data_IF_886769848662
#
_entry.id   IF_886769848662
#
_cell.length_a   1.000
_cell.length_b   1.000
_cell.length_c   1.000
_cell.angle_alpha   90.00
_cell.angle_beta   90.00
_cell.angle_gamma   90.00
#
_symmetry.space_group_name_H-M   'P 1'
#
loop_
_entity.id
_entity.type
_entity.pdbx_description
1 polymer ?
#
# COMPACT_ATOMS: atom_id res chain seq x y z
N UNK A 1 -33.84 23.32 21.20
CA UNK A 1 -32.48 22.54 21.37
C UNK A 1 -31.99 23.43 20.14
N UNK A 2 -30.84 24.18 20.68
CA UNK A 2 -30.02 25.06 20.09
C UNK A 2 -28.74 24.28 18.74
N UNK A 3 -29.02 24.53 17.85
CA UNK A 3 -27.87 24.08 16.83
C UNK A 3 -26.65 25.75 17.36
N UNK A 4 -25.14 25.10 17.36
CA UNK A 4 -24.83 25.87 17.20
C UNK A 4 -23.75 25.97 15.56
N UNK A 5 -23.90 26.77 14.79
CA UNK A 5 -23.05 26.60 13.67
C UNK A 5 -21.58 27.31 13.92
N UNK A 6 -20.86 26.83 13.44
CA UNK A 6 -19.44 27.17 13.24
C UNK A 6 -19.51 27.98 11.78
N UNK A 7 -19.67 29.49 11.89
CA UNK A 7 -19.17 29.73 10.60
C UNK A 7 -18.06 30.54 10.47
N UNK A 8 -16.96 29.55 9.42
CA UNK A 8 -15.87 30.14 9.20
C UNK A 8 -16.11 31.45 8.34
N UNK A 9 -15.45 32.35 8.51
CA UNK A 9 -15.58 33.99 8.37
C UNK A 9 -14.31 33.97 6.89
N UNK A 10 -14.87 33.78 5.93
CA UNK A 10 -13.92 34.30 4.58
C UNK A 10 -13.52 35.82 4.77
N UNK A 11 -12.48 36.10 5.36
CA UNK A 11 -12.29 37.42 5.58
C UNK A 11 -11.65 37.73 3.97
N UNK A 12 -12.12 38.51 3.09
CA UNK A 12 -11.91 39.19 1.59
C UNK A 12 -11.45 40.54 1.80
N UNK A 13 -9.87 40.47 2.09
CA UNK A 13 -8.95 41.51 2.26
C UNK A 13 -8.64 42.09 0.28
N UNK A 14 -9.55 43.13 0.06
CA UNK A 14 -9.49 43.68 -1.33
C UNK A 14 -8.21 44.26 -0.63
N UNK A 15 -7.40 43.98 -1.50
CA UNK A 15 -5.83 45.05 -1.13
C UNK A 15 -6.04 45.64 -2.73
N UNK A 16 -6.17 47.06 -3.02
CA UNK A 16 -6.09 48.09 -3.73
C UNK A 16 -4.56 47.79 -4.67
N UNK A 17 -4.68 47.94 -5.71
CA UNK A 17 -3.60 47.99 -7.08
C UNK A 17 -2.14 48.60 -6.74
N UNK A 18 -1.69 48.81 -6.34
CA UNK A 18 -0.33 49.53 -6.45
C UNK A 18 0.95 48.87 -6.91
N UNK A 19 1.44 49.42 -7.69
CA UNK A 19 2.70 48.97 -8.60
C UNK A 19 3.77 48.41 -8.22
N UNK A 20 3.59 47.54 -6.70
CA UNK A 20 4.48 47.17 -6.21
C UNK A 20 4.88 45.71 -5.57
N UNK A 21 3.00 45.46 -6.15
CA UNK A 21 2.44 44.05 -4.94
C UNK A 21 3.31 42.20 -5.80
N UNK A 22 3.56 42.39 -7.16
CA UNK A 22 4.00 41.68 -7.54
C UNK A 22 5.33 40.73 -7.11
N UNK A 23 6.02 41.57 -6.72
CA UNK A 23 7.71 41.47 -6.45
C UNK A 23 7.45 40.84 -5.08
N UNK A 24 6.75 41.15 -3.79
CA UNK A 24 6.37 40.54 -2.97
C UNK A 24 6.04 39.31 -3.14
N UNK A 25 5.19 38.98 -3.78
CA UNK A 25 4.29 37.74 -4.03
C UNK A 25 5.31 36.95 -4.63
N UNK A 26 6.05 37.06 -5.58
CA UNK A 26 6.87 36.13 -6.16
C UNK A 26 8.33 35.95 -5.36
N UNK A 27 8.85 37.11 -4.83
CA UNK A 27 9.83 36.45 -3.69
C UNK A 27 8.84 35.64 -2.56
N UNK A 28 7.90 35.81 -2.03
CA UNK A 28 7.35 35.19 -1.00
C UNK A 28 7.02 32.83 -1.60
N UNK A 29 6.66 33.30 -2.89
CA UNK A 29 6.44 32.25 -4.00
C UNK A 29 8.05 31.26 -3.51
N UNK A 30 8.92 32.45 -4.31
CA UNK A 30 10.34 31.45 -4.46
C UNK A 30 11.21 31.04 -3.17
N UNK A 31 10.98 31.85 -1.95
CA UNK A 31 11.14 31.52 -0.99
C UNK A 31 10.48 30.53 -0.35
N UNK A 32 9.32 29.80 -0.69
CA UNK A 32 8.36 28.92 -0.15
C UNK A 32 9.29 27.42 -1.05
N UNK A 33 9.27 28.43 -2.49
CA UNK A 33 9.81 27.18 -3.47
C UNK A 33 11.45 26.38 -2.65
N UNK A 34 12.41 27.21 -2.51
CA UNK A 34 13.65 27.02 -2.53
C UNK A 34 13.46 26.56 -0.84
N UNK A 35 12.59 26.94 0.37
CA UNK A 35 12.63 26.14 1.37
C UNK A 35 12.00 24.50 1.34
N UNK A 36 10.94 24.71 0.27
CA UNK A 36 10.61 23.14 -0.30
C UNK A 36 11.50 22.24 -0.49
N UNK A 37 12.21 23.13 -1.77
CA UNK A 37 13.34 22.17 -2.28
C UNK A 37 14.34 21.61 -1.46
N UNK A 38 15.08 22.94 -0.43
CA UNK A 38 16.01 22.44 0.47
C UNK A 38 15.58 21.43 1.41
N UNK A 39 14.21 21.67 1.77
CA UNK A 39 13.96 20.15 2.90
C UNK A 39 13.88 18.89 2.44
N UNK A 40 13.56 19.22 0.38
CA UNK A 40 13.58 17.89 -0.42
C UNK A 40 14.94 17.30 -0.32
N UNK A 41 15.85 18.14 -0.54
CA UNK A 41 17.30 17.79 -0.69
C UNK A 41 18.04 17.63 0.08
N UNK A 42 17.20 17.80 1.86
CA UNK A 42 18.08 17.37 2.97
C UNK A 42 17.95 16.01 3.15
N UNK A 43 19.21 15.10 2.86
CA UNK A 43 18.71 13.57 2.95
C UNK A 43 18.32 13.35 4.54
N UNK A 44 17.84 12.77 4.84
CA UNK A 44 17.73 12.08 6.24
C UNK A 44 19.18 11.42 6.99
N UNK A 45 20.39 12.13 7.18
CA UNK A 45 21.25 11.35 7.85
C UNK A 45 21.56 10.66 8.91
N UNK A 46 20.43 10.71 9.81
CA UNK A 46 20.03 10.37 11.20
C UNK A 46 18.77 9.28 11.07
N UNK A 47 18.67 9.06 12.33
CA UNK A 47 17.48 8.26 13.02
C UNK A 47 16.04 9.04 12.84
N UNK A 48 15.24 8.54 12.35
CA UNK A 48 13.86 9.40 11.85
C UNK A 48 13.06 9.75 13.69
N UNK A 49 13.51 9.21 14.88
CA UNK A 49 13.21 9.67 16.04
C UNK A 49 14.60 8.70 16.76
N UNK A 50 14.09 9.34 18.42
CA UNK A 50 15.19 8.84 19.64
C UNK A 50 14.91 7.71 19.99
N UNK A 51 13.50 7.01 19.77
CA UNK A 51 12.69 5.72 20.04
C UNK A 51 13.07 5.22 18.94
N UNK A 52 13.56 3.35 19.02
CA UNK A 52 14.05 2.60 17.88
C UNK A 52 12.47 2.04 17.04
N UNK A 53 11.48 2.17 18.09
CA UNK A 53 10.37 1.37 17.80
C UNK A 53 9.66 2.55 16.87
N UNK A 54 9.94 3.88 17.08
CA UNK A 54 9.08 4.50 16.65
C UNK A 54 9.97 5.23 14.87
N UNK A 55 11.30 4.87 15.15
CA UNK A 55 11.88 5.25 14.04
C UNK A 55 11.52 4.17 12.97
N UNK A 56 11.80 3.07 13.63
CA UNK A 56 10.93 1.29 12.54
C UNK A 56 9.80 1.89 12.37
N UNK A 57 8.75 2.37 12.52
CA UNK A 57 7.47 2.99 12.24
C UNK A 57 7.75 3.70 11.76
N UNK A 58 7.80 4.83 11.57
CA UNK A 58 8.33 5.81 10.53
C UNK A 58 9.01 5.05 9.02
N UNK A 59 10.07 4.21 9.16
CA UNK A 59 10.93 4.09 7.79
C UNK A 59 9.88 3.20 7.48
N UNK A 60 9.16 2.08 7.77
CA UNK A 60 7.96 1.00 7.63
C UNK A 60 7.10 1.90 6.23
N UNK A 61 6.73 2.79 6.78
CA UNK A 61 5.57 4.03 5.82
C UNK A 61 5.78 4.01 4.67
N UNK A 62 7.09 3.82 3.81
CA UNK A 62 7.53 4.10 2.26
C UNK A 62 7.19 2.49 1.62
N UNK A 63 7.36 1.58 2.28
CA UNK A 63 6.93 -0.18 1.45
C UNK A 63 5.96 0.26 2.02
N UNK A 64 4.99 0.57 2.61
CA UNK A 64 3.64 0.21 3.41
C UNK A 64 2.47 0.95 1.95
N UNK A 65 2.87 2.33 1.81
CA UNK A 65 2.77 3.50 0.93
C UNK A 65 3.04 2.95 -0.48
N UNK A 66 3.87 2.03 -0.84
CA UNK A 66 4.22 1.61 -2.33
C UNK A 66 3.27 0.45 -2.49
N UNK A 67 3.02 -0.56 -1.29
CA UNK A 67 2.12 -1.60 -1.49
C UNK A 67 0.73 -1.20 -2.13
N UNK A 68 0.05 -0.17 -0.83
CA UNK A 68 -1.13 0.76 -1.06
C UNK A 68 -1.11 1.05 -2.42
N UNK A 69 -0.33 2.02 -2.69
CA UNK A 69 -0.28 2.24 -4.51
C UNK A 69 -0.25 1.13 -5.43
N UNK A 70 0.15 0.39 -5.65
CA UNK A 70 0.29 -0.85 -7.00
C UNK A 70 -0.36 -1.83 -6.17
N UNK A 71 -0.18 -2.87 -5.48
CA UNK A 71 -0.54 -3.54 -5.68
C UNK A 71 -2.18 -3.94 -5.67
N UNK A 72 -3.26 -3.21 -5.07
CA UNK A 72 -4.10 -3.02 -5.58
C UNK A 72 -4.50 -3.10 -7.32
N UNK A 73 -4.10 -2.17 -7.83
CA UNK A 73 -3.59 -1.67 -9.22
C UNK A 73 -4.01 -3.09 -9.82
N UNK A 74 -2.67 -3.94 -9.74
CA UNK A 74 -2.26 -4.81 -10.50
C UNK A 74 -2.75 -6.24 -10.27
N UNK A 75 -3.61 -6.48 -8.59
CA UNK A 75 -4.68 -7.74 -8.47
C UNK A 75 -5.67 -7.47 -8.97
N UNK A 76 -6.80 -5.98 -9.25
CA UNK A 76 -7.94 -5.84 -9.92
C UNK A 76 -7.34 -5.95 -11.37
N UNK A 77 -6.81 -5.72 -12.24
CA UNK A 77 -6.19 -5.88 -13.75
C UNK A 77 -6.10 -7.30 -13.78
N UNK A 78 -5.27 -8.27 -12.78
CA UNK A 78 -5.63 -9.99 -12.94
C UNK A 78 -6.96 -10.10 -12.87
N UNK A 79 -7.87 -9.75 -11.94
CA UNK A 79 -9.15 -10.44 -11.40
C UNK A 79 -10.17 -10.09 -12.52
N UNK A 80 -10.14 -8.66 -13.56
CA UNK A 80 -10.87 -8.53 -15.14
C UNK A 80 -9.91 -9.20 -15.58
N UNK A 81 -8.99 -9.80 -15.81
CA UNK A 81 -8.59 -10.41 -16.97
C UNK A 81 -8.95 -11.97 -16.80
N UNK A 82 -8.95 -12.83 -15.59
CA UNK A 82 -9.57 -13.79 -15.50
C UNK A 82 -11.17 -14.03 -14.91
N UNK A 83 -11.84 -12.85 -15.09
CA UNK A 83 -13.29 -13.00 -15.11
C UNK A 83 -14.27 -13.18 -16.32
N UNK A 84 -13.44 -13.48 -17.12
CA UNK A 84 -14.40 -13.87 -18.87
C UNK A 84 -14.02 -15.04 -19.49
N UNK A 85 -13.12 -15.22 -19.36
CA UNK A 85 -12.92 -17.15 -19.50
C UNK A 85 -12.93 -18.35 -18.21
N UNK A 86 -13.38 -19.39 -18.94
CA UNK A 86 -14.03 -20.79 -18.09
C UNK A 86 -12.38 -20.72 -17.42
N UNK A 87 -11.37 -20.99 -17.49
CA UNK A 87 -10.29 -21.54 -16.85
C UNK A 87 -9.03 -20.62 -17.33
N UNK A 88 -8.64 -19.88 -15.75
CA UNK A 88 -7.88 -19.39 -15.65
C UNK A 88 -6.17 -19.78 -16.02
N UNK A 89 -6.20 -21.04 -16.22
CA UNK A 89 -4.84 -21.91 -16.26
C UNK A 89 -4.61 -21.91 -17.83
N UNK A 90 -5.98 -21.86 -18.07
CA UNK A 90 -6.15 -22.18 -19.72
C UNK A 90 -6.00 -21.27 -20.89
N UNK A 91 -6.75 -20.30 -20.04
CA UNK A 91 -6.51 -18.73 -20.77
C UNK A 91 -8.05 -18.75 -21.70
N UNK A 92 -7.56 -17.64 -22.81
CA UNK A 92 -8.58 -17.60 -23.66
C UNK A 92 -8.80 -18.43 -24.65
N UNK A 93 -10.09 -18.91 -24.95
CA UNK A 93 -9.98 -20.39 -25.91
C UNK A 93 -10.54 -19.48 -27.35
N UNK A 94 -10.94 -18.39 -27.58
CA UNK A 94 -11.38 -18.23 -28.92
C UNK A 94 -13.09 -17.87 -29.46
N UNK A 95 -13.15 -18.61 -28.16
CA UNK A 95 -15.18 -18.87 -28.53
C UNK A 95 -15.78 -18.10 -27.43
N UNK A 96 -15.23 -17.41 -26.51
CA UNK A 96 -16.07 -16.36 -25.50
C UNK A 96 -16.74 -14.98 -26.30
N UNK A 97 -17.90 -15.25 -25.87
CA UNK A 97 -19.19 -14.31 -26.35
C UNK A 97 -18.44 -12.62 -25.77
N UNK A 98 -18.70 -12.71 -25.14
CA UNK A 98 -17.77 -11.71 -23.97
C UNK A 98 -16.35 -11.26 -23.86
N UNK A 99 -15.73 -10.35 -24.25
CA UNK A 99 -14.22 -10.19 -23.84
C UNK A 99 -13.97 -8.74 -23.36
N UNK A 100 -14.20 -9.23 -21.65
CA UNK A 100 -13.35 -7.51 -20.94
C UNK A 100 -12.39 -6.89 -20.81
N UNK A 101 -10.81 -7.80 -21.26
CA UNK A 101 -9.96 -7.29 -21.41
C UNK A 101 -9.58 -7.45 -20.01
N UNK A 102 -8.53 -6.29 -19.37
CA UNK A 102 -7.99 -6.26 -18.37
C UNK A 102 -8.17 -4.46 -17.36
N UNK A 103 -8.16 -4.27 -16.69
CA UNK A 103 -6.95 -2.32 -15.82
C UNK A 103 -6.01 -2.59 -16.59
N UNK A 104 -5.70 -1.02 -16.85
CA UNK A 104 -4.45 -0.79 -16.63
C UNK A 104 -4.28 -0.24 -15.32
N UNK A 105 -2.80 -0.28 -15.60
CA UNK A 105 -2.50 0.14 -14.26
C UNK A 105 -2.14 1.43 -14.20
N UNK A 106 -1.80 2.26 -13.55
CA UNK A 106 -1.88 3.72 -13.57
C UNK A 106 -0.70 4.40 -13.18
N UNK A 107 -0.13 4.95 -14.22
CA UNK A 107 1.82 5.38 -14.39
C UNK A 107 1.93 5.71 -13.02
N UNK A 108 1.25 6.92 -12.56
CA UNK A 108 1.27 7.70 -11.39
C UNK A 108 1.50 6.96 -10.02
N UNK A 109 0.76 5.89 -9.47
CA UNK A 109 0.43 5.05 -8.48
C UNK A 109 2.01 4.07 -8.44
N UNK A 110 2.58 3.86 -9.83
CA UNK A 110 3.65 3.17 -9.79
C UNK A 110 4.64 4.22 -9.65
N UNK A 111 4.87 5.06 -10.28
CA UNK A 111 5.84 6.24 -10.10
C UNK A 111 5.55 6.45 -8.36
N UNK A 112 4.71 6.79 -7.86
CA UNK A 112 4.79 6.91 -6.46
C UNK A 112 4.86 6.07 -5.46
N UNK A 113 4.91 4.68 -5.72
CA UNK A 113 5.52 3.46 -5.09
C UNK A 113 7.25 3.50 -5.57
N UNK A 114 7.29 4.00 -6.61
CA UNK A 114 9.02 4.04 -7.07
C UNK A 114 9.45 4.87 -5.92
N UNK A 115 8.79 6.34 -5.91
CA UNK A 115 9.62 7.41 -5.15
C UNK A 115 9.50 6.75 -3.72
N UNK A 116 8.60 6.14 -2.78
CA UNK A 116 8.33 5.86 -1.45
C UNK A 116 10.05 4.87 -1.01
N UNK A 117 9.94 3.70 -2.22
CA UNK A 117 10.92 3.31 -1.89
C UNK A 117 12.42 3.28 -2.03
N UNK A 118 12.60 4.78 -2.79
CA UNK A 118 13.41 5.34 -2.93
C UNK A 118 13.93 6.49 -1.86
N UNK A 119 12.81 6.42 -0.77
CA UNK A 119 12.94 7.38 0.03
C UNK A 119 13.17 6.41 1.43
N UNK A 120 12.55 5.45 1.10
CA UNK A 120 12.94 4.34 2.30
C UNK A 120 14.33 3.86 2.50
N UNK A 121 14.73 3.47 1.14
CA UNK A 121 15.97 3.00 0.79
C UNK A 121 17.15 4.49 1.54
N UNK A 122 16.98 5.36 1.59
CA UNK A 122 17.61 6.45 2.28
C UNK A 122 17.84 6.48 3.86
N UNK A 123 17.13 5.81 4.61
CA UNK A 123 16.91 6.04 5.95
C UNK A 123 17.44 4.65 6.24
N UNK A 124 18.94 4.43 6.57
CA UNK A 124 19.09 3.45 7.26
C UNK A 124 19.42 3.02 8.30
N UNK A 125 18.75 3.83 9.60
CA UNK A 125 18.30 3.00 10.90
C UNK A 125 17.24 3.56 11.00
N UNK A 126 16.70 2.32 11.70
CA UNK A 126 17.04 1.06 12.13
C UNK A 126 17.36 -0.03 10.78
N UNK A 127 18.49 -0.84 11.07
CA UNK A 127 18.51 -1.66 9.59
C UNK A 127 17.28 -2.53 9.64
N UNK A 128 17.08 -3.21 8.06
CA UNK A 128 15.98 -3.90 7.60
C UNK A 128 16.47 -4.39 6.91
N UNK A 129 17.37 -5.20 6.89
CA UNK A 129 18.37 -6.32 5.61
C UNK A 129 17.27 -7.03 5.25
N UNK A 130 16.43 -7.75 5.68
CA UNK A 130 15.44 -8.52 4.65
C UNK A 130 14.13 -8.22 4.29
N UNK A 131 13.54 -7.32 5.10
CA UNK A 131 12.90 -6.53 4.03
C UNK A 131 13.31 -5.55 2.85
N UNK A 132 14.49 -4.91 3.06
CA UNK A 132 15.11 -4.32 1.59
C UNK A 132 15.70 -5.17 0.71
N UNK A 133 15.66 -6.67 0.99
CA UNK A 133 15.47 -6.99 -0.19
C UNK A 133 14.24 -7.68 -0.66
N UNK A 134 13.35 -8.12 -0.13
CA UNK A 134 11.70 -8.20 0.08
C UNK A 134 11.29 -7.08 -0.84
N UNK A 135 11.92 -5.57 -0.39
CA UNK A 135 11.21 -4.26 -1.10
C UNK A 135 11.56 -4.27 -2.60
N UNK A 136 13.46 -4.82 -2.80
CA UNK A 136 13.48 -4.89 -4.32
C UNK A 136 13.51 -5.97 -5.14
N UNK A 137 12.70 -7.08 -4.76
CA UNK A 137 12.19 -7.87 -5.14
C UNK A 137 10.67 -7.29 -5.74
N UNK A 138 9.93 -7.04 -5.05
CA UNK A 138 8.16 -6.58 -5.01
C UNK A 138 8.57 -5.48 -6.38
N UNK A 139 9.95 -4.26 -6.05
CA UNK A 139 9.79 -3.34 -7.58
C UNK A 139 10.37 -4.17 -8.57
N UNK A 140 11.03 -4.89 -8.82
CA UNK A 140 11.28 -5.42 -9.93
C UNK A 140 10.20 -6.55 -10.34
N UNK A 141 9.38 -7.29 -9.57
CA UNK A 141 8.36 -7.77 -10.08
C UNK A 141 7.26 -6.83 -10.61
N UNK A 142 6.80 -5.98 -9.83
CA UNK A 142 6.26 -4.80 -10.49
C UNK A 142 6.77 -4.00 -11.99
N UNK A 143 7.62 -3.53 -11.81
CA UNK A 143 8.46 -3.33 -13.20
C UNK A 143 8.49 -4.23 -14.55
N UNK A 144 8.41 -5.53 -14.34
CA UNK A 144 8.09 -6.77 -15.01
C UNK A 144 6.58 -7.01 -15.76
N UNK A 145 5.80 -7.14 -13.85
CA UNK A 145 4.46 -7.25 -14.58
C UNK A 145 3.80 -6.08 -15.49
N UNK A 146 3.86 -4.81 -15.49
CA UNK A 146 3.31 -3.91 -15.71
C UNK A 146 3.12 -3.32 -17.04
N UNK A 147 4.40 -3.61 -17.59
CA UNK A 147 4.86 -3.49 -19.47
C UNK A 147 3.70 -4.84 -19.98
N UNK A 148 3.50 -5.99 -19.21
CA UNK A 148 2.71 -6.98 -20.43
C UNK A 148 1.14 -6.32 -19.77
N UNK A 149 1.07 -5.70 -18.92
CA UNK A 149 -0.14 -5.48 -18.52
C UNK A 149 -0.85 -4.23 -19.54
N UNK A 150 0.11 -3.19 -19.67
CA UNK A 150 -0.15 -2.09 -20.68
C UNK A 150 0.03 -2.61 -22.21
N UNK A 151 0.71 -3.94 -22.55
CA UNK A 151 0.52 -4.63 -23.61
C UNK A 151 -0.72 -5.36 -24.06
N UNK A 152 -1.45 -6.17 -23.46
CA UNK A 152 -2.32 -6.82 -22.78
C UNK A 152 -3.51 -5.76 -23.33
N UNK A 153 -3.87 -4.46 -22.48
CA UNK A 153 -4.80 -3.79 -22.22
C UNK A 153 -4.94 -2.99 -23.42
N UNK A 154 -3.92 -2.52 -24.42
CA UNK A 154 -3.33 -1.86 -25.75
C UNK A 154 -4.10 -2.55 -26.87
N UNK A 155 -4.19 -4.16 -26.62
CA UNK A 155 -4.51 -5.37 -27.84
C UNK A 155 -6.01 -5.49 -27.41
N UNK A 156 -6.37 -5.37 -26.03
CA UNK A 156 -8.25 -5.56 -26.15
C UNK A 156 -8.90 -4.19 -26.09
N UNK A 157 -8.30 -3.14 -25.78
CA UNK A 157 -8.72 -1.44 -25.99
C UNK A 157 -9.00 -1.10 -27.65
N UNK A 158 -8.30 -1.70 -28.24
CA UNK A 158 -8.01 -1.35 -29.50
C UNK A 158 -9.11 -2.66 -30.58
N UNK A 159 -9.73 -3.60 -30.00
CA UNK A 159 -10.73 -4.85 -30.18
C UNK A 159 -9.60 -5.90 -31.33
N UNK A 160 -8.13 -5.77 -31.42
CA UNK A 160 -7.50 -6.33 -32.56
C UNK A 160 -8.28 -8.14 -32.10
N UNK A 161 -8.48 -8.01 -31.02
CA UNK A 161 -9.45 -9.65 -30.73
C UNK A 161 -10.04 -9.96 -31.74
N UNK A 162 -10.96 -9.24 -31.77
CA UNK A 162 -12.34 -9.18 -33.38
C UNK A 162 -12.02 -9.85 -34.40
N UNK A 163 -10.36 -9.20 -34.94
CA UNK A 163 -9.66 -9.87 -35.99
C UNK A 163 -9.22 -11.07 -35.79
N UNK A 164 -8.15 -11.16 -34.92
CA UNK A 164 -7.02 -11.70 -34.50
C UNK A 164 -7.95 -13.65 -34.44
N UNK A 165 -9.60 -13.68 -33.35
CA UNK A 165 -10.24 -14.35 -33.13
C UNK A 165 -9.01 -14.78 -31.58
N UNK A 166 -8.60 -13.91 -30.88
CA UNK A 166 -8.00 -14.13 -29.35
C UNK A 166 -6.92 -14.97 -29.81
N UNK A 167 -6.16 -14.83 -30.63
CA UNK A 167 -4.88 -15.68 -31.62
C UNK A 167 -3.20 -14.90 -30.60
N UNK A 168 -3.69 -13.26 -30.25
CA UNK A 168 -2.08 -12.85 -29.85
C UNK A 168 -2.72 -13.50 -28.00
N UNK A 169 -3.75 -12.81 -27.90
CA UNK A 169 -4.27 -13.15 -26.11
C UNK A 169 -3.99 -14.22 -26.22
N UNK A 170 -3.85 -15.56 -26.55
CA UNK A 170 -3.93 -16.81 -26.38
C UNK A 170 -2.35 -17.21 -25.92
N UNK A 171 -1.42 -15.95 -26.80
CA UNK A 171 0.19 -16.21 -27.21
C UNK A 171 0.99 -15.46 -25.92
N UNK A 172 -0.08 -14.13 -25.47
CA UNK A 172 0.78 -13.34 -24.36
C UNK A 172 -0.06 -13.84 -22.89
N UNK A 173 -0.91 -14.77 -22.70
CA UNK A 173 -1.44 -15.33 -21.55
C UNK A 173 -0.85 -15.83 -20.61
N UNK A 174 0.32 -16.63 -21.14
CA UNK A 174 1.46 -17.65 -20.09
C UNK A 174 2.07 -17.07 -19.65
N UNK A 175 2.78 -16.25 -20.34
CA UNK A 175 3.51 -14.77 -20.01
C UNK A 175 3.15 -13.69 -18.99
N UNK A 176 1.74 -13.43 -18.88
CA UNK A 176 0.95 -12.65 -18.19
C UNK A 176 0.58 -12.88 -16.72
N UNK A 177 0.33 -14.58 -17.14
CA UNK A 177 -0.05 -14.86 -15.88
C UNK A 177 0.92 -15.06 -14.86
N UNK A 178 1.64 -15.87 -16.07
CA UNK A 178 3.20 -16.11 -14.83
C UNK A 178 3.64 -14.56 -13.97
N UNK A 179 3.83 -13.60 -15.07
CA UNK A 179 3.89 -11.98 -14.04
C UNK A 179 3.01 -11.56 -13.21
N UNK A 180 2.19 -11.92 -13.34
CA UNK A 180 0.61 -11.88 -12.07
C UNK A 180 1.11 -12.64 -10.76
N UNK A 181 1.22 -13.69 -11.19
CA UNK A 181 1.77 -14.87 -9.54
C UNK A 181 3.30 -14.50 -9.23
N UNK A 182 4.35 -14.37 -9.99
CA UNK A 182 5.26 -14.01 -9.60
C UNK A 182 5.16 -12.12 -8.68
N UNK A 183 4.50 -11.49 -9.47
CA UNK A 183 4.41 -9.82 -8.74
C UNK A 183 3.55 -10.03 -7.30
N UNK A 184 2.20 -11.12 -7.32
CA UNK A 184 1.19 -11.58 -6.25
C UNK A 184 2.21 -12.72 -5.27
N UNK A 185 3.39 -13.14 -5.55
CA UNK A 185 4.38 -13.77 -4.35
C UNK A 185 5.16 -13.04 -3.71
N UNK A 186 5.60 -11.42 -4.36
CA UNK A 186 6.66 -10.84 -4.11
C UNK A 186 5.66 -10.08 -3.22
N UNK A 187 4.52 -9.69 -3.72
CA UNK A 187 3.58 -8.86 -2.30
C UNK A 187 3.37 -9.75 -1.05
N UNK A 188 2.70 -10.89 -1.33
CA UNK A 188 2.73 -11.45 -0.21
C UNK A 188 4.05 -11.60 0.71
N UNK A 189 5.17 -11.81 0.46
CA UNK A 189 6.20 -12.11 0.84
C UNK A 189 6.75 -10.74 1.68
N UNK A 190 6.47 -9.39 1.16
CA UNK A 190 6.89 -8.01 1.18
C UNK A 190 5.76 -7.38 2.23
N UNK A 191 4.38 -8.06 2.43
CA UNK A 191 3.35 -7.90 3.84
C UNK A 191 3.78 -8.83 4.77
N UNK A 192 3.91 -10.09 4.59
CA UNK A 192 4.74 -10.77 5.57
C UNK A 192 5.60 -10.75 6.77
N UNK A 193 6.43 -9.81 5.75
CA UNK A 193 7.85 -9.05 6.74
C UNK A 193 7.33 -7.94 7.17
N UNK A 194 6.46 -6.82 6.85
CA UNK A 194 6.07 -6.11 7.00
C UNK A 194 4.86 -5.81 8.82
N UNK A 195 4.45 -7.16 8.30
CA UNK A 195 3.37 -7.63 9.50
C UNK A 195 4.15 -8.22 10.55
N UNK A 196 5.27 -8.94 10.30
CA UNK A 196 6.53 -9.97 11.73
C UNK A 196 7.25 -8.46 12.67
N UNK A 197 7.55 -6.94 11.25
CA UNK A 197 8.04 -6.30 12.04
C UNK A 197 7.14 -5.24 12.84
N UNK A 198 5.52 -4.97 12.50
CA UNK A 198 4.54 -4.54 13.05
C UNK A 198 4.85 -4.88 14.34
N UNK A 199 4.23 -6.58 14.47
CA UNK A 199 3.78 -7.27 15.45
C UNK A 199 5.12 -7.12 16.56
N UNK A 200 6.58 -7.09 16.11
CA UNK A 200 7.52 -7.15 16.73
C UNK A 200 7.56 -5.81 17.95
N UNK A 201 7.48 -4.98 16.98
CA UNK A 201 6.79 -3.28 17.69
C UNK A 201 5.94 -3.31 18.91
N UNK A 202 4.67 -3.67 18.51
CA UNK A 202 3.49 -3.79 18.88
C UNK A 202 3.57 -4.93 20.44
N UNK A 203 4.54 -5.66 20.43
CA UNK A 203 4.97 -6.79 21.58
C UNK A 203 5.96 -5.72 22.26
N UNK A 204 6.80 -4.80 21.72
CA UNK A 204 7.57 -4.26 22.60
C UNK A 204 6.89 -3.12 23.66
N UNK A 205 5.81 -2.65 22.63
CA UNK A 205 5.23 -1.55 23.11
C UNK A 205 4.37 -1.85 24.69
N UNK A 206 3.72 -3.19 24.15
CA UNK A 206 3.03 -3.96 25.22
C UNK A 206 3.81 -4.24 26.39
N UNK A 207 4.74 -4.51 26.53
CA UNK A 207 5.89 -4.93 27.48
C UNK A 207 6.68 -3.58 27.62
N UNK A 208 6.29 -2.62 27.38
CA UNK A 208 7.25 -1.59 28.10
C UNK A 208 6.31 -0.70 28.75
N UNK A 209 4.70 -0.90 28.38
CA UNK A 209 3.83 -0.12 28.96
C UNK A 209 3.39 -1.50 30.40
N UNK A 210 3.14 -2.53 30.05
CA UNK A 210 2.65 -3.78 31.31
C UNK A 210 4.41 -3.10 32.50
N UNK A 211 5.47 -2.95 32.09
CA UNK A 211 6.64 -2.40 33.18
C UNK A 211 6.22 -1.09 33.54
N UNK A 212 5.84 -0.35 32.86
CA UNK A 212 6.04 1.11 33.73
C UNK A 212 4.62 1.33 34.20
N UNK A 213 3.48 1.08 33.50
CA UNK A 213 2.45 1.49 33.87
C UNK A 213 1.17 0.62 34.45
N UNK A 214 1.65 -0.89 34.14
CA UNK A 214 1.07 -2.14 35.16
C UNK A 214 -0.10 -2.69 33.77
N UNK A 215 -0.74 -3.56 33.87
CA UNK A 215 -1.82 -3.82 32.55
C UNK A 215 -3.33 -2.93 33.33
N UNK A 216 -3.35 -1.62 33.05
CA UNK A 216 -4.37 -0.89 33.52
C UNK A 216 -5.29 -0.66 31.60
N UNK A 217 -5.41 0.65 31.91
CA UNK A 217 -6.35 0.76 30.86
C UNK A 217 -5.46 0.66 29.12
N UNK A 218 -4.30 1.73 29.56
CA UNK A 218 -3.65 1.44 27.98
C UNK A 218 -3.00 0.69 27.64
N UNK A 219 -3.07 -0.45 28.30
CA UNK A 219 -2.35 -2.31 28.49
C UNK A 219 -3.46 -2.89 27.96
N UNK A 220 -4.48 -2.60 28.16
CA UNK A 220 -5.85 -3.60 27.96
C UNK A 220 -6.35 -3.04 26.84
N UNK A 221 -5.93 -1.37 26.64
CA UNK A 221 -6.68 -1.18 25.01
C UNK A 221 -5.31 -1.91 23.76
N UNK A 222 -4.68 -1.46 24.06
CA UNK A 222 -3.17 -1.78 23.44
C UNK A 222 -3.23 -3.89 23.13
N UNK A 223 -3.76 -4.66 24.28
CA UNK A 223 -4.08 -6.12 24.35
C UNK A 223 -5.10 -6.27 23.19
N UNK A 224 -5.83 -5.29 23.67
CA UNK A 224 -7.47 -5.84 22.87
C UNK A 224 -6.82 -5.53 21.20
N UNK A 225 -6.35 -4.60 21.03
CA UNK A 225 -6.46 -3.89 19.52
C UNK A 225 -5.35 -5.56 18.87
N UNK A 226 -4.30 -5.86 19.61
CA UNK A 226 -3.53 -7.02 18.51
C UNK A 226 -4.25 -8.17 18.75
N UNK A 227 -5.16 -8.64 19.40
CA UNK A 227 -6.34 -9.49 19.19
C UNK A 227 -6.92 -9.48 18.74
N UNK A 228 -7.81 -8.44 18.35
CA UNK A 228 -8.87 -8.18 17.50
C UNK A 228 -7.56 -8.28 15.98
N UNK A 229 -6.50 -7.57 15.62
CA UNK A 229 -6.05 -7.44 14.64
C UNK A 229 -5.67 -9.17 14.03
N UNK A 230 -5.40 -10.02 14.98
CA UNK A 230 -4.87 -11.37 14.69
C UNK A 230 -6.61 -11.91 14.25
N UNK A 231 -7.46 -11.92 14.71
CA UNK A 231 -9.21 -11.96 14.38
C UNK A 231 -9.06 -12.29 13.35
N UNK A 232 -9.37 -10.77 12.90
CA UNK A 232 -9.38 -10.18 11.49
C UNK A 232 -8.30 -11.01 10.39
N UNK A 233 -6.89 -11.06 10.70
CA UNK A 233 -5.93 -11.99 10.04
C UNK A 233 -6.68 -13.07 9.77
N UNK A 234 -7.06 -13.57 10.69
CA UNK A 234 -7.44 -15.25 10.83
C UNK A 234 -8.97 -15.18 9.74
N UNK A 235 -10.09 -14.52 10.02
CA UNK A 235 -11.23 -14.23 8.88
C UNK A 235 -10.79 -14.31 7.33
N UNK A 236 -9.44 -13.33 7.44
CA UNK A 236 -9.22 -13.14 5.91
C UNK A 236 -8.76 -14.28 5.31
N UNK A 237 -8.14 -15.21 5.93
CA UNK A 237 -7.42 -16.08 5.27
C UNK A 237 -8.42 -16.83 4.31
N UNK A 238 -8.50 -18.05 3.63
CA UNK A 238 -9.22 -18.94 2.68
C UNK A 238 -10.07 -19.51 3.93
N UNK A 239 -11.47 -19.46 4.07
CA UNK A 239 -12.12 -20.29 4.74
C UNK A 239 -11.82 -21.75 4.78
N UNK A 240 -11.30 -22.33 3.15
CA UNK A 240 -11.40 -23.89 3.51
C UNK A 240 -10.00 -24.02 4.60
N UNK A 241 -9.28 -23.50 4.80
CA UNK A 241 -7.92 -23.63 5.19
C UNK A 241 -8.24 -22.66 6.80
N UNK A 242 -9.07 -22.47 7.09
CA UNK A 242 -9.42 -21.65 8.41
C UNK A 242 -9.09 -23.08 9.58
N UNK A 243 -8.62 -22.87 10.26
CA UNK A 243 -8.44 -23.37 11.47
C UNK A 243 -9.44 -23.27 12.65
N UNK A 244 -10.98 -23.51 12.58
CA UNK A 244 -12.27 -22.87 12.60
C UNK A 244 -11.70 -22.74 15.02
N UNK A 245 -11.00 -24.50 15.48
CA UNK A 245 -10.75 -23.88 16.84
C UNK A 245 -9.81 -23.27 17.80
N UNK A 246 -8.56 -22.70 16.68
CA UNK A 246 -7.67 -21.77 16.83
C UNK A 246 -8.44 -20.24 16.56
N UNK A 247 -9.34 -19.90 15.52
CA UNK A 247 -10.05 -18.60 15.87
C UNK A 247 -11.15 -18.86 16.75
N UNK A 248 -11.88 -20.02 17.05
CA UNK A 248 -12.63 -19.85 18.30
C UNK A 248 -11.95 -19.65 19.74
N UNK A 249 -10.82 -20.39 19.50
CA UNK A 249 -9.80 -19.51 21.06
C UNK A 249 -9.04 -18.36 21.11
N UNK A 250 -9.01 -17.73 19.59
CA UNK A 250 -9.15 -16.01 19.53
C UNK A 250 -10.28 -15.19 19.70
N UNK A 251 -11.55 -15.87 19.63
CA UNK A 251 -12.54 -14.84 19.43
C UNK A 251 -12.64 -14.83 21.05
N UNK A 252 -12.67 -16.11 22.15
CA UNK A 252 -12.68 -15.75 23.18
C UNK A 252 -11.45 -14.97 23.99
N UNK A 253 -10.44 -14.88 23.68
CA UNK A 253 -9.76 -14.35 24.03
C UNK A 253 -9.69 -13.11 23.90
N UNK A 254 -10.59 -12.13 22.72
CA UNK A 254 -10.85 -10.83 21.83
C UNK A 254 -11.91 -10.54 23.46
N UNK A 255 -12.90 -11.41 23.31
CA UNK A 255 -14.06 -11.15 24.21
C UNK A 255 -13.57 -10.96 25.79
N UNK A 256 -12.62 -11.74 26.02
CA UNK A 256 -12.30 -11.41 27.66
C UNK A 256 -11.50 -10.29 27.26
N UNK A 257 -10.93 -9.78 26.73
CA UNK A 257 -10.08 -8.15 26.77
C UNK A 257 -11.05 -7.30 26.48
N UNK A 258 -11.79 -7.72 25.80
CA UNK A 258 -13.43 -6.23 26.02
C UNK A 258 -13.92 -6.07 26.98
N UNK A 259 -13.87 -7.13 27.81
CA UNK A 259 -14.70 -7.06 29.36
C UNK A 259 -13.58 -6.74 30.12
N UNK A 260 -12.44 -6.82 30.16
CA UNK A 260 -11.44 -6.08 31.30
C UNK A 260 -11.30 -4.81 31.16
#
# INVERSE_FOLDING_TARGET
MKQRGVGVAFLLIAFALSAGGCDVIEKFKQKAKDKADKAASAEPSGPLSSDPDEALGLKLNGPIECINNASGQVSRSRDRYVSWFPDAKAGPTGKEKIVYGLYKVTPTFVERCKKELAGYRKVKEPPTADLDKLADTYEAKLDAVVPLIETAAKYYEAKDYEDDKLAKAKTMHPGLMKAFDEFNDADKALRAELKKLKSGMADRELAKVEKTEGKKLRWNHLKTNMVAEKVVQMGDEDPSKLDAAAFETLLKEYEAQVDA
#
